data_IF_831172912606
#
_entry.id   IF_831172912606
#
_cell.length_a   1.000
_cell.length_b   1.000
_cell.length_c   1.000
_cell.angle_alpha   90.00
_cell.angle_beta   90.00
_cell.angle_gamma   90.00
#
_symmetry.space_group_name_H-M   'P 1'
#
loop_
_entity.id
_entity.type
_entity.pdbx_description
1 polymer ?
#
# COMPACT_ATOMS: atom_id res chain seq x y z
N UNK A 1 -39.87 -21.02 41.09
CA UNK A 1 -39.69 -21.83 39.33
C UNK A 1 -38.56 -20.86 38.96
N UNK A 2 -37.26 -20.74 38.90
CA UNK A 2 -35.69 -20.19 38.05
C UNK A 2 -36.16 -20.38 36.80
N UNK A 3 -36.63 -19.23 36.24
CA UNK A 3 -36.67 -19.14 34.59
C UNK A 3 -34.91 -19.16 33.80
N UNK A 4 -34.36 -20.35 33.02
CA UNK A 4 -33.04 -20.28 32.54
C UNK A 4 -32.94 -19.05 31.92
N UNK A 5 -31.74 -18.42 32.23
CA UNK A 5 -30.72 -17.76 31.35
C UNK A 5 -30.47 -18.50 30.04
N UNK A 6 -30.98 -17.93 29.20
CA UNK A 6 -30.01 -18.92 27.80
C UNK A 6 -28.67 -17.76 27.63
N UNK A 7 -27.85 -18.78 27.34
CA UNK A 7 -25.93 -17.58 27.23
C UNK A 7 -26.25 -17.35 25.53
N UNK A 8 -26.30 -15.89 25.60
CA UNK A 8 -25.90 -15.41 23.85
C UNK A 8 -24.95 -16.11 23.93
N UNK A 9 -24.62 -17.00 22.35
CA UNK A 9 -23.68 -17.05 21.19
C UNK A 9 -22.92 -15.88 21.03
N UNK A 10 -21.71 -16.42 20.34
CA UNK A 10 -20.63 -15.01 20.21
C UNK A 10 -21.16 -15.17 18.44
N UNK A 11 -21.40 -14.04 18.59
CA UNK A 11 -21.80 -13.61 16.82
C UNK A 11 -20.50 -13.83 16.29
N UNK A 12 -20.60 -14.72 15.19
CA UNK A 12 -19.78 -15.47 14.44
C UNK A 12 -19.73 -13.88 13.37
N UNK A 13 -18.27 -13.49 13.47
CA UNK A 13 -17.85 -12.68 12.58
C UNK A 13 -18.17 -13.32 10.79
N UNK A 14 -18.93 -12.13 10.63
CA UNK A 14 -19.28 -12.69 8.98
C UNK A 14 -17.57 -12.93 7.95
N UNK A 15 -17.52 -14.32 7.80
CA UNK A 15 -15.97 -14.11 7.09
C UNK A 15 -16.50 -13.33 6.26
N UNK A 16 -15.90 -12.79 5.96
CA UNK A 16 -15.87 -11.68 4.28
C UNK A 16 -15.85 -12.81 3.09
N UNK A 17 -16.86 -12.80 2.30
CA UNK A 17 -15.99 -13.95 1.22
C UNK A 17 -15.06 -13.18 0.53
N UNK A 18 -13.81 -13.72 0.55
CA UNK A 18 -12.66 -13.61 -0.18
C UNK A 18 -12.74 -13.46 -2.27
N UNK A 19 -13.31 -12.22 -2.74
CA UNK A 19 -13.09 -11.86 -3.92
C UNK A 19 -12.88 -13.16 -4.67
N UNK A 20 -13.11 -13.45 -5.74
CA UNK A 20 -13.15 -15.00 -6.19
C UNK A 20 -11.83 -14.35 -7.16
N UNK A 21 -10.53 -15.44 -6.89
CA UNK A 21 -9.59 -15.36 -6.48
C UNK A 21 -8.55 -14.73 -7.52
N UNK A 22 -8.21 -13.85 -7.62
CA UNK A 22 -6.54 -13.49 -7.99
C UNK A 22 -5.97 -14.86 -7.45
N UNK A 23 -5.33 -15.34 -8.24
CA UNK A 23 -4.55 -16.79 -7.75
C UNK A 23 -4.02 -16.36 -6.74
N UNK A 24 -4.39 -17.34 -5.55
CA UNK A 24 -3.41 -16.78 -4.19
C UNK A 24 -2.05 -17.14 -4.35
N UNK A 25 -2.04 -18.15 -5.19
CA UNK A 25 -0.48 -18.51 -5.48
C UNK A 25 0.55 -17.69 -5.95
N UNK A 26 0.03 -17.27 -7.34
CA UNK A 26 0.53 -15.76 -8.22
C UNK A 26 0.37 -14.77 -6.99
N UNK A 27 -0.08 -14.70 -6.21
CA UNK A 27 -0.35 -13.28 -5.61
C UNK A 27 1.38 -13.31 -4.57
N UNK A 28 1.21 -14.67 -3.82
CA UNK A 28 2.20 -15.09 -2.72
C UNK A 28 3.55 -14.97 -3.81
N UNK A 29 3.88 -15.44 -4.84
CA UNK A 29 4.85 -15.39 -5.61
C UNK A 29 5.13 -13.94 -6.22
N UNK A 30 4.33 -12.96 -6.37
CA UNK A 30 4.99 -12.19 -6.48
C UNK A 30 4.55 -11.30 -5.30
N UNK A 31 4.26 -11.12 -4.26
CA UNK A 31 4.96 -10.96 -2.75
C UNK A 31 6.19 -11.51 -2.50
N UNK A 32 6.34 -12.67 -3.02
CA UNK A 32 7.51 -12.93 -2.43
C UNK A 32 8.78 -12.41 -3.59
N UNK A 33 8.51 -12.34 -4.75
CA UNK A 33 9.40 -11.42 -5.71
C UNK A 33 9.90 -9.97 -4.91
N UNK A 34 8.77 -9.50 -4.48
CA UNK A 34 8.53 -8.05 -4.06
C UNK A 34 9.78 -7.86 -3.10
N UNK A 35 9.27 -8.94 -2.12
CA UNK A 35 10.26 -8.68 -0.50
C UNK A 35 11.66 -9.27 -1.36
N UNK A 36 11.90 -10.21 -2.20
CA UNK A 36 13.44 -10.70 -2.83
C UNK A 36 13.83 -9.62 -3.64
N UNK A 37 13.51 -8.66 -3.74
CA UNK A 37 13.80 -7.26 -4.82
C UNK A 37 14.68 -6.95 -4.26
N UNK A 38 15.85 -5.91 -4.95
CA UNK A 38 16.27 -4.87 -4.81
C UNK A 38 15.95 -3.96 -3.99
N UNK A 39 16.56 -3.08 -3.19
CA UNK A 39 15.43 -1.70 -2.81
C UNK A 39 15.42 -0.55 -3.95
N UNK A 40 15.61 -0.76 -5.00
CA UNK A 40 15.89 -0.14 -5.96
C UNK A 40 15.09 -0.57 -6.92
N UNK A 41 14.33 -1.63 -7.49
CA UNK A 41 13.60 -2.71 -7.86
C UNK A 41 12.16 -2.78 -7.46
N UNK A 42 12.42 -2.92 -5.82
CA UNK A 42 10.96 -3.12 -5.12
C UNK A 42 9.99 -2.19 -5.49
N UNK A 43 9.93 -1.10 -6.05
CA UNK A 43 8.74 0.03 -6.53
C UNK A 43 8.05 -0.49 -7.59
N UNK A 44 8.81 -1.19 -8.69
CA UNK A 44 8.29 -2.28 -10.34
C UNK A 44 7.87 -3.26 -9.66
N UNK A 45 8.33 -3.93 -8.89
CA UNK A 45 8.11 -5.65 -8.39
C UNK A 45 6.57 -5.43 -7.43
N UNK A 46 6.57 -4.06 -6.90
CA UNK A 46 5.25 -3.85 -5.93
C UNK A 46 4.21 -3.13 -7.11
N UNK A 47 4.20 -2.34 -7.89
CA UNK A 47 3.42 -1.77 -8.91
C UNK A 47 3.01 -3.24 -9.91
N UNK A 48 3.74 -4.06 -10.49
CA UNK A 48 3.11 -5.29 -11.21
C UNK A 48 2.57 -6.03 -10.57
N UNK A 49 2.69 -6.19 -8.94
CA UNK A 49 1.58 -7.02 -7.87
C UNK A 49 0.94 -6.59 -7.87
N UNK A 50 0.71 -5.10 -7.99
CA UNK A 50 -0.49 -4.30 -7.63
C UNK A 50 -1.27 -4.07 -8.66
N UNK A 51 -0.39 -4.16 -9.95
CA UNK A 51 -2.01 -3.97 -10.85
C UNK A 51 -3.17 -4.40 -11.58
N UNK A 52 -2.69 -5.96 -11.09
CA UNK A 52 -3.98 -6.52 -11.60
C UNK A 52 -5.18 -6.70 -10.29
N UNK A 53 -4.70 -6.18 -8.71
CA UNK A 53 -5.65 -5.82 -7.73
C UNK A 53 -5.92 -3.98 -8.09
N UNK A 54 -5.26 -3.08 -8.13
CA UNK A 54 -5.84 -1.83 -8.44
C UNK A 54 -4.69 -1.37 -9.55
N UNK A 55 -5.21 -0.51 -10.95
CA UNK A 55 -4.76 -0.73 -11.89
C UNK A 55 -4.42 0.64 -11.31
N UNK A 56 -3.36 1.45 -11.57
CA UNK A 56 -3.09 2.73 -11.48
C UNK A 56 -1.54 3.10 -12.49
N UNK A 57 -1.26 4.61 -12.75
CA UNK A 57 -0.79 5.10 -13.48
C UNK A 57 0.97 4.82 -13.22
N UNK A 58 1.15 5.44 -12.01
CA UNK A 58 2.32 5.58 -11.39
C UNK A 58 1.86 4.96 -9.67
N UNK A 59 3.15 4.65 -9.21
CA UNK A 59 3.53 4.16 -7.81
C UNK A 59 4.60 4.85 -7.62
N UNK A 60 4.49 5.41 -6.04
CA UNK A 60 5.65 6.13 -4.93
C UNK A 60 5.67 5.68 -4.08
N UNK A 61 7.03 5.75 -3.46
CA UNK A 61 7.24 4.87 -2.38
C UNK A 61 8.21 5.76 -1.30
N UNK A 62 8.06 6.02 -0.65
CA UNK A 62 8.61 7.05 0.38
C UNK A 62 8.98 6.50 1.88
N UNK A 63 10.40 6.58 2.07
CA UNK A 63 10.38 6.03 3.48
C UNK A 63 11.43 6.93 4.05
N UNK A 64 11.28 7.36 5.49
CA UNK A 64 11.67 8.09 6.42
C UNK A 64 13.28 8.56 6.02
N UNK A 65 14.12 7.24 6.21
CA UNK A 65 15.48 6.98 5.82
C UNK A 65 15.81 7.45 4.42
N UNK A 66 15.39 7.84 3.91
CA UNK A 66 15.70 8.43 2.33
C UNK A 66 15.92 9.72 2.35
N UNK A 67 17.15 10.16 2.62
CA UNK A 67 17.71 11.47 2.30
C UNK A 67 18.09 12.11 0.99
N UNK A 68 17.30 12.35 0.33
CA UNK A 68 17.10 13.61 -0.83
C UNK A 68 16.54 12.69 -1.91
N UNK A 69 15.38 11.78 -2.31
CA UNK A 69 14.84 12.29 -3.41
C UNK A 69 13.81 10.79 -2.88
N UNK A 70 12.56 10.27 -3.74
CA UNK A 70 11.78 9.40 -3.27
C UNK A 70 12.42 8.64 -4.33
N UNK A 71 13.22 7.27 -4.23
CA UNK A 71 13.77 6.22 -5.18
C UNK A 71 13.10 5.42 -5.74
N UNK A 72 12.04 5.05 -5.58
CA UNK A 72 11.59 3.71 -5.71
C UNK A 72 10.21 4.48 -6.21
N UNK A 73 10.24 4.39 -7.28
CA UNK A 73 9.26 4.89 -8.45
C UNK A 73 9.15 4.11 -9.85
N UNK A 74 7.25 3.88 -9.87
CA UNK A 74 6.92 2.67 -11.24
C UNK A 74 6.17 3.77 -11.61
N UNK A 75 5.78 4.00 -13.28
CA UNK A 75 4.96 4.33 -14.29
C UNK A 75 5.14 5.95 -14.72
N UNK A 76 4.04 6.28 -14.76
CA UNK A 76 4.64 7.26 -15.97
C UNK A 76 5.24 8.48 -15.46
N UNK A 77 6.29 8.91 -16.95
CA UNK A 77 7.03 9.63 -16.19
C UNK A 77 7.03 11.14 -15.95
N UNK A 78 5.58 11.38 -16.45
CA UNK A 78 5.69 12.62 -15.78
C UNK A 78 5.25 12.84 -14.15
N UNK A 79 4.63 11.64 -13.67
CA UNK A 79 4.42 11.91 -12.30
C UNK A 79 5.72 11.32 -11.09
N UNK A 80 6.38 10.32 -11.97
CA UNK A 80 7.55 9.78 -11.65
C UNK A 80 9.11 10.88 -11.28
N UNK A 81 9.08 11.57 -12.11
CA UNK A 81 10.22 12.76 -12.62
C UNK A 81 9.88 14.16 -11.62
N UNK A 82 8.47 14.16 -11.87
CA UNK A 82 7.99 15.63 -11.12
C UNK A 82 7.35 15.44 -9.77
N UNK A 83 7.56 14.33 -9.19
CA UNK A 83 6.64 14.22 -7.78
C UNK A 83 7.90 14.54 -6.85
N UNK A 84 7.52 15.63 -5.68
CA UNK A 84 8.22 16.42 -4.52
C UNK A 84 8.02 15.55 -3.72
N UNK A 85 9.14 15.53 -2.65
CA UNK A 85 9.51 15.36 -1.34
C UNK A 85 8.44 15.97 0.06
N UNK A 86 7.77 17.37 -0.76
CA UNK A 86 7.33 18.27 0.14
C UNK A 86 5.34 17.90 -0.29
N UNK A 87 4.96 17.39 -2.07
CA UNK A 87 4.12 16.86 -2.41
C UNK A 87 3.61 15.32 -1.28
N UNK A 88 4.78 14.50 -1.18
CA UNK A 88 4.31 13.57 -0.38
C UNK A 88 4.13 13.72 1.12
N UNK A 89 4.94 14.21 1.75
CA UNK A 89 4.69 14.71 3.12
C UNK A 89 3.51 15.24 3.57
N UNK A 90 2.76 16.02 2.56
CA UNK A 90 1.23 16.46 2.44
C UNK A 90 0.27 15.51 2.97
N UNK A 91 0.45 14.43 1.60
CA UNK A 91 0.07 13.48 1.57
C UNK A 91 0.17 12.73 2.87
N UNK A 92 1.48 12.19 3.34
CA UNK A 92 1.20 11.18 4.81
C UNK A 92 0.73 12.35 5.83
N UNK A 93 0.71 13.84 6.15
CA UNK A 93 0.42 14.41 7.14
C UNK A 93 -1.13 14.72 6.77
N UNK A 94 -1.66 14.11 5.58
CA UNK A 94 -3.41 14.07 5.69
C UNK A 94 -3.33 12.70 6.18
N UNK A 95 -2.86 11.55 5.84
CA UNK A 95 -3.61 10.58 6.83
C UNK A 95 -3.41 10.55 7.97
N UNK A 96 -4.44 10.03 9.20
CA UNK A 96 -4.70 9.78 10.15
C UNK A 96 -3.23 9.09 11.08
N UNK A 97 -2.57 9.84 12.00
CA UNK A 97 -1.64 9.16 12.72
C UNK A 97 -1.60 8.24 12.92
N UNK A 98 -2.47 7.18 12.61
CA UNK A 98 -3.21 5.64 13.53
C UNK A 98 -2.28 4.85 12.39
N UNK A 99 -1.12 3.80 12.57
CA UNK A 99 -0.66 2.83 11.47
C UNK A 99 -1.48 2.15 10.90
N UNK A 100 -1.40 1.95 9.53
CA UNK A 100 -2.01 1.30 8.93
C UNK A 100 -3.55 1.67 8.22
N UNK A 101 -3.63 3.96 8.70
CA UNK A 101 -4.44 4.63 8.01
C UNK A 101 -4.04 4.57 6.81
N UNK A 102 -5.13 4.85 5.64
CA UNK A 102 -4.89 4.62 4.09
C UNK A 102 -6.17 5.73 3.67
N UNK A 103 -5.82 6.56 3.03
CA UNK A 103 -6.77 7.03 1.97
C UNK A 103 -7.27 6.71 0.79
N UNK A 104 -8.41 6.82 0.12
CA UNK A 104 -9.04 5.97 -1.50
C UNK A 104 -9.54 7.54 -2.01
N UNK A 105 -9.05 7.51 -3.02
CA UNK A 105 -9.25 8.45 -4.14
C UNK A 105 -9.93 10.07 -3.42
N UNK A 106 -8.57 10.18 -2.96
CA UNK A 106 -8.58 11.69 -2.27
C UNK A 106 -7.29 12.42 -3.48
N UNK A 107 -8.18 13.81 -3.58
CA UNK A 107 -7.14 14.70 -4.80
C UNK A 107 -5.85 15.41 -3.95
N UNK A 108 -4.92 14.92 -4.27
CA UNK A 108 -3.71 15.70 -4.02
C UNK A 108 -2.76 16.00 -5.09
N UNK A 109 -1.88 17.28 -5.03
CA UNK A 109 -1.22 17.41 -5.73
C UNK A 109 -0.05 16.15 -5.88
N UNK A 110 0.43 15.47 -7.22
CA UNK A 110 1.34 15.19 -7.87
C UNK A 110 2.40 15.32 -8.41
N UNK A 111 3.38 15.62 -8.91
CA UNK A 111 3.90 16.23 -9.85
C UNK A 111 3.55 17.83 -10.57
N UNK A 112 3.45 18.63 -9.29
CA UNK A 112 2.59 20.11 -10.32
C UNK A 112 1.52 20.02 -10.39
N UNK A 113 0.12 18.91 -10.60
CA UNK A 113 -0.90 18.75 -10.83
C UNK A 113 -1.97 17.64 -9.99
N UNK A 114 -3.42 18.59 -9.53
CA UNK A 114 -3.78 17.76 -9.21
C UNK A 114 -4.28 16.17 -9.75
N UNK A 115 -4.03 14.99 -8.90
CA UNK A 115 -4.05 13.77 -9.73
C UNK A 115 -5.45 13.63 -8.33
N UNK A 116 -5.91 12.55 -8.64
CA UNK A 116 -6.58 11.23 -7.62
C UNK A 116 -5.61 10.27 -7.17
N UNK A 117 -5.41 10.09 -5.96
CA UNK A 117 -4.55 9.22 -5.12
C UNK A 117 -5.10 8.29 -4.18
N UNK A 118 -4.58 6.93 -3.67
CA UNK A 118 -4.76 6.22 -3.06
C UNK A 118 -3.26 6.57 -2.29
N UNK A 119 -3.55 6.08 -0.83
CA UNK A 119 -2.47 5.90 0.25
C UNK A 119 -3.12 5.11 1.25
N UNK A 120 -1.08 4.67 1.83
CA UNK A 120 -1.55 3.91 2.97
C UNK A 120 -0.19 4.08 3.88
N UNK A 121 -0.09 4.47 4.90
CA UNK A 121 1.42 4.43 5.63
C UNK A 121 1.03 3.48 6.90
N UNK A 122 2.18 3.00 6.61
CA UNK A 122 2.84 1.61 7.19
C UNK A 122 3.18 2.02 8.67
N UNK A 123 3.67 1.32 9.00
CA UNK A 123 4.08 0.99 10.71
C UNK A 123 5.51 1.24 10.55
N UNK A 124 6.34 1.46 9.62
CA UNK A 124 7.76 1.63 9.46
C UNK A 124 7.94 3.03 9.30
N UNK A 125 6.58 4.10 9.20
CA UNK A 125 6.89 5.60 8.64
C UNK A 125 6.61 5.29 6.95
N UNK A 126 6.95 4.45 6.27
CA UNK A 126 6.79 4.19 5.08
C UNK A 126 5.11 4.59 4.35
N UNK A 127 5.50 5.24 3.62
CA UNK A 127 4.32 5.81 2.39
C UNK A 127 4.23 5.01 1.55
N UNK A 128 3.25 4.06 0.85
CA UNK A 128 2.66 4.19 -0.31
C UNK A 128 1.83 4.99 -1.32
N UNK A 129 2.25 5.84 -2.32
CA UNK A 129 0.53 6.35 -2.95
C UNK A 129 0.62 5.91 -4.10
N UNK A 130 -0.29 5.42 -4.41
CA UNK A 130 -1.01 5.15 -5.88
C UNK A 130 -1.54 6.32 -6.82
N UNK A 131 -1.68 6.41 -7.63
CA UNK A 131 -1.81 7.44 -8.40
C UNK A 131 -2.58 7.27 -9.36
N UNK A 132 -4.08 8.17 -9.67
CA UNK A 132 -5.05 7.39 -10.26
C UNK A 132 -5.93 5.97 -10.21
N UNK A 133 -5.84 5.54 -9.36
CA UNK A 133 -6.32 4.08 -8.51
C UNK A 133 -7.70 3.73 -9.22
N UNK A 134 -7.06 2.71 -9.54
CA UNK A 134 -9.05 1.95 -10.58
C UNK A 134 -8.86 0.47 -9.71
N UNK A 135 -9.69 0.26 -8.94
CA UNK A 135 -10.40 -1.17 -8.34
C UNK A 135 -10.37 -1.86 -9.46
N UNK A 136 -9.42 -2.88 -9.67
CA UNK A 136 -10.10 -4.31 -10.65
C UNK A 136 -11.87 -4.97 -10.73
N UNK A 137 -12.26 -4.70 -9.19
CA UNK A 137 -12.91 -5.24 -8.72
C UNK A 137 -13.98 -4.47 -8.18
N UNK A 138 -15.54 -4.85 -8.13
CA UNK A 138 -16.42 -3.74 -7.55
C UNK A 138 -16.16 -4.03 -6.07
N UNK A 139 -15.66 -4.60 -5.39
CA UNK A 139 -15.25 -4.62 -3.79
C UNK A 139 -14.29 -3.57 -3.27
N UNK A 140 -14.23 -2.51 -3.72
CA UNK A 140 -13.20 -1.79 -3.61
C UNK A 140 -12.41 -1.67 -2.00
N UNK A 141 -13.16 -2.10 -1.15
CA UNK A 141 -13.06 -2.22 0.50
C UNK A 141 -12.32 -3.33 0.49
N UNK A 142 -12.49 -4.48 -0.41
CA UNK A 142 -11.50 -5.50 -0.41
C UNK A 142 -10.29 -5.59 -0.70
N UNK A 143 -10.29 -4.88 -2.14
CA UNK A 143 -8.72 -4.28 -3.25
C UNK A 143 -8.26 -3.59 -2.17
N UNK A 144 -8.53 -2.41 -1.09
CA UNK A 144 -7.99 -1.65 -0.13
C UNK A 144 -7.15 -2.09 0.76
N UNK A 145 -7.99 -3.15 1.43
CA UNK A 145 -7.48 -3.83 2.48
C UNK A 145 -6.57 -5.04 2.19
N UNK A 146 -6.73 -5.55 1.11
CA UNK A 146 -5.70 -6.48 0.02
C UNK A 146 -4.27 -5.48 0.31
N UNK A 147 -4.61 -4.41 -0.64
CA UNK A 147 -3.31 -3.22 -0.89
C UNK A 147 -2.71 -2.91 0.37
N UNK A 148 -3.36 -2.67 1.76
CA UNK A 148 -3.04 -2.30 2.87
C UNK A 148 -1.82 -3.79 3.21
N UNK A 149 -2.80 -4.94 3.00
CA UNK A 149 -1.80 -5.91 3.77
C UNK A 149 -0.63 -6.38 2.85
N UNK A 150 -0.31 -6.23 1.83
CA UNK A 150 0.32 -6.61 0.62
C UNK A 150 1.90 -5.19 1.02
N UNK A 151 0.77 -4.06 1.35
CA UNK A 151 2.26 -2.95 1.07
C UNK A 151 2.96 -3.12 3.23
N UNK A 152 2.16 -3.27 4.05
CA UNK A 152 2.44 -3.71 5.19
C UNK A 152 3.92 -5.00 5.24
N UNK A 153 3.52 -6.12 4.74
CA UNK A 153 4.62 -6.82 4.77
C UNK A 153 5.96 -6.51 3.39
N UNK A 154 5.83 -5.46 2.25
CA UNK A 154 6.34 -5.12 1.43
C UNK A 154 7.30 -3.60 2.43
N UNK A 155 6.83 -3.07 3.22
CA UNK A 155 7.58 -1.91 4.09
C UNK A 155 8.22 -2.38 5.03
N UNK A 156 7.84 -3.71 5.68
CA UNK A 156 8.40 -4.16 6.88
C UNK A 156 10.02 -4.93 6.01
N UNK A 157 9.77 -5.51 4.66
CA UNK A 157 11.08 -6.38 3.90
C UNK A 157 11.96 -4.99 3.63
N UNK A 158 11.19 -3.85 3.68
CA UNK A 158 12.23 -3.00 2.99
C UNK A 158 12.91 -1.90 4.25
N UNK A 159 12.41 -2.12 5.30
CA UNK A 159 12.90 -2.19 6.87
C UNK A 159 14.19 -2.88 7.54
N UNK A 160 13.68 -4.37 6.65
CA UNK A 160 15.15 -5.32 7.26
C UNK A 160 16.37 -5.23 6.36
N UNK A 161 16.20 -4.82 5.31
CA UNK A 161 17.32 -4.80 4.32
C UNK A 161 18.01 -3.69 4.81
N UNK A 162 17.27 -2.53 4.77
CA UNK A 162 18.24 -1.21 5.07
C UNK A 162 18.71 -1.21 6.55
N UNK A 163 18.01 -2.24 7.59
CA UNK A 163 18.87 -2.40 8.98
C UNK A 163 19.77 -3.60 8.67
N UNK A 164 19.75 -4.18 7.57
CA UNK A 164 21.05 -5.25 7.25
C UNK A 164 22.24 -4.57 6.55
N UNK A 165 21.85 -3.24 6.07
CA UNK A 165 23.06 -2.74 5.34
C UNK A 165 24.30 -2.62 5.98
N UNK A 166 25.74 -2.80 5.61
CA UNK A 166 26.60 -2.66 6.65
C UNK A 166 26.44 -0.70 7.10
N UNK A 167 27.37 -0.45 7.72
CA UNK A 167 27.83 0.71 7.86
C UNK A 167 28.52 1.23 7.24
N UNK A 168 28.30 2.58 6.39
CA UNK A 168 29.35 3.38 5.55
C UNK A 168 30.46 3.71 6.31
#
# INVERSE_FOLDING_TARGET
>A
MPSRTHPVAPAARPAAAVPASVDAVALLDGLHDALAAPLQEVGDALSALLQPVVAHRALVIFTEDCTGRPRKKAGEAEVVENVTIAELDRILASLAETPGAGAWSVEHPVGGRPRTVAAWRADTGALLVLVDPVAAHEDVRAARELVRALWRSVAHGIRQQVAAAPPA
#
